data_IF_185758985722
#
_entry.id   IF_185758985722
#
_cell.length_a   1.000
_cell.length_b   1.000
_cell.length_c   1.000
_cell.angle_alpha   90.00
_cell.angle_beta   90.00
_cell.angle_gamma   90.00
#
_symmetry.space_group_name_H-M   'P 1'
#
loop_
_entity.id
_entity.type
_entity.pdbx_description
1 polymer ?
#
# COMPACT_ATOMS: atom_id res chain seq x y z
N UNK A 1 -1.69 35.55 -9.32
CA UNK A 1 -0.43 34.84 -10.01
C UNK A 1 -0.08 33.91 -8.77
N UNK A 2 -0.81 32.80 -7.97
CA UNK A 2 -1.33 32.14 -7.12
C UNK A 2 -1.68 30.37 -7.10
N UNK A 3 -1.48 29.62 -7.82
CA UNK A 3 -2.53 28.81 -8.06
C UNK A 3 -1.94 27.91 -8.76
N UNK A 4 -0.31 27.27 -9.15
CA UNK A 4 -0.21 26.26 -9.51
C UNK A 4 0.44 25.05 -8.34
N UNK A 5 1.14 25.97 -7.31
CA UNK A 5 1.77 25.05 -6.29
C UNK A 5 0.72 24.22 -5.30
N UNK A 6 -0.34 24.98 -4.75
CA UNK A 6 -1.81 24.80 -4.40
C UNK A 6 -2.28 23.11 -5.16
N UNK A 7 -2.77 23.58 -6.47
CA UNK A 7 -3.21 22.14 -7.10
C UNK A 7 -2.39 20.90 -6.94
N UNK A 8 -0.67 21.04 -7.23
CA UNK A 8 0.08 20.08 -6.79
C UNK A 8 0.11 19.37 -5.85
N UNK A 9 0.25 20.35 -4.46
CA UNK A 9 0.08 19.95 -3.21
C UNK A 9 -0.91 19.37 -3.04
N UNK A 10 -2.40 19.58 -4.00
CA UNK A 10 -3.43 19.11 -2.96
C UNK A 10 -3.71 17.48 -4.06
N UNK A 11 -3.41 17.57 -5.23
CA UNK A 11 -2.62 16.45 -5.98
C UNK A 11 -1.59 15.47 -4.95
N UNK A 12 -0.80 15.59 -5.00
CA UNK A 12 0.16 15.01 -4.36
C UNK A 12 -0.52 14.57 -3.13
N UNK A 13 -1.16 15.13 -2.13
CA UNK A 13 -2.10 14.67 -1.09
C UNK A 13 -2.92 13.68 -1.59
N UNK A 14 -3.46 13.55 -2.45
CA UNK A 14 -4.33 12.60 -2.73
C UNK A 14 -3.73 11.23 -3.65
N UNK A 15 -2.82 11.46 -3.87
CA UNK A 15 -2.10 10.47 -4.68
C UNK A 15 -1.36 9.70 -3.14
N UNK A 16 -0.36 10.34 -2.36
CA UNK A 16 0.43 10.07 -1.51
C UNK A 16 -0.47 8.90 -0.81
N UNK A 17 -1.45 8.41 -0.09
CA UNK A 17 -2.60 7.33 0.46
C UNK A 17 -2.64 6.74 -0.38
N UNK A 18 -2.56 6.61 -1.45
CA UNK A 18 -3.02 5.48 -2.45
C UNK A 18 -2.45 3.96 -2.75
N UNK A 19 -1.21 4.06 -2.92
CA UNK A 19 -0.88 2.09 -2.55
C UNK A 19 0.39 2.04 -2.06
N UNK A 20 1.76 2.81 -1.38
CA UNK A 20 2.78 2.49 -0.60
C UNK A 20 2.18 2.08 0.64
N UNK A 21 1.68 3.98 1.14
CA UNK A 21 1.44 3.75 2.75
C UNK A 21 0.69 3.00 3.44
N UNK A 22 -0.59 2.66 2.70
CA UNK A 22 -2.10 1.60 2.32
C UNK A 22 -1.11 0.32 2.86
N UNK A 23 -0.20 -0.07 1.74
CA UNK A 23 0.48 -1.55 1.91
C UNK A 23 1.61 -1.52 3.10
N UNK A 24 2.08 -0.63 3.69
CA UNK A 24 2.66 -0.47 5.17
C UNK A 24 1.80 -0.35 6.20
N UNK A 25 0.93 -0.04 6.30
CA UNK A 25 -0.50 -0.21 7.48
C UNK A 25 -0.50 -1.81 7.25
N UNK A 26 -0.88 -2.50 5.82
CA UNK A 26 -1.67 -3.74 6.43
C UNK A 26 -0.38 -4.63 6.78
N UNK A 27 0.99 -4.62 6.40
CA UNK A 27 2.49 -5.13 6.45
C UNK A 27 2.18 -5.00 8.56
N UNK A 28 2.35 -4.40 8.67
CA UNK A 28 1.95 -3.25 10.30
C UNK A 28 0.72 -3.73 10.84
N UNK A 29 -0.57 -3.62 10.75
CA UNK A 29 -1.07 -4.31 11.39
C UNK A 29 -1.96 -5.80 11.33
N UNK A 30 -1.60 -6.36 9.74
CA UNK A 30 -2.30 -7.63 9.97
C UNK A 30 -1.47 -8.65 10.08
N UNK A 31 -0.22 -8.77 9.75
CA UNK A 31 1.04 -9.39 10.29
C UNK A 31 1.62 -8.80 11.05
N UNK A 32 1.04 -8.48 12.09
CA UNK A 32 1.93 -7.78 13.61
C UNK A 32 4.03 -7.38 13.02
N UNK A 33 3.81 -7.16 11.74
CA UNK A 33 5.38 -6.63 11.71
C UNK A 33 5.88 -5.64 12.35
N UNK A 34 6.66 -5.93 13.40
CA UNK A 34 7.01 -4.48 14.05
C UNK A 34 8.37 -3.99 13.39
N UNK A 35 9.44 -4.52 12.96
CA UNK A 35 10.64 -4.15 12.43
C UNK A 35 11.43 -5.50 11.83
N UNK A 36 12.25 -5.28 10.73
CA UNK A 36 13.05 -6.00 9.83
C UNK A 36 14.10 -6.38 10.75
N UNK A 37 15.15 -7.87 11.06
CA UNK A 37 15.83 -8.14 11.61
C UNK A 37 17.13 -8.07 11.75
N UNK A 38 17.32 -7.68 10.35
CA UNK A 38 18.85 -7.11 9.50
C UNK A 38 19.05 -5.80 9.97
N UNK A 39 20.02 -4.97 9.40
CA UNK A 39 20.66 -4.14 10.21
C UNK A 39 21.30 -3.39 9.04
N UNK A 40 21.69 -4.17 8.35
CA UNK A 40 22.64 -3.46 6.75
C UNK A 40 21.54 -3.11 5.42
N UNK A 41 22.06 -1.83 5.02
CA UNK A 41 20.32 -1.37 3.91
C UNK A 41 20.22 -2.74 3.07
N UNK A 42 21.56 -3.22 2.70
CA UNK A 42 21.39 -4.37 1.63
C UNK A 42 20.92 -5.56 2.28
N UNK A 43 20.93 -6.48 3.88
CA UNK A 43 19.89 -7.10 3.92
C UNK A 43 18.77 -6.74 3.98
N UNK A 44 18.71 -5.73 4.72
CA UNK A 44 16.94 -5.03 4.62
C UNK A 44 16.07 -5.15 3.97
N UNK A 45 16.95 -4.76 2.47
CA UNK A 45 16.64 -4.91 1.36
C UNK A 45 16.02 -6.28 0.51
N UNK A 46 16.72 -7.08 1.25
CA UNK A 46 16.61 -8.92 0.66
C UNK A 46 15.14 -9.42 1.69
N UNK A 47 15.62 -9.07 3.04
CA UNK A 47 14.01 -9.05 3.89
C UNK A 47 13.35 -8.37 3.55
N UNK A 48 12.68 -7.37 3.09
CA UNK A 48 11.72 -6.74 2.17
C UNK A 48 11.50 -7.28 1.26
N UNK A 49 12.09 -7.77 -0.05
CA UNK A 49 12.30 -8.44 -1.52
C UNK A 49 10.88 -9.51 -0.25
N UNK A 50 11.69 -10.23 0.31
CA UNK A 50 10.99 -11.90 0.31
C UNK A 50 9.72 -11.34 0.98
N UNK A 51 9.38 -10.50 2.08
CA UNK A 51 8.56 -10.03 2.65
C UNK A 51 7.14 -9.44 1.38
N UNK A 52 7.55 -8.93 0.49
CA UNK A 52 7.19 -7.96 -0.20
C UNK A 52 6.36 -9.50 -1.32
N UNK A 53 6.92 -10.61 -1.82
CA UNK A 53 6.96 -11.71 -2.91
C UNK A 53 5.93 -12.48 -1.56
N UNK A 54 6.00 -12.59 -0.26
CA UNK A 54 5.56 -13.34 0.45
C UNK A 54 3.96 -12.90 0.29
N UNK A 55 3.55 -11.57 0.63
CA UNK A 55 2.70 -10.99 0.63
C UNK A 55 1.70 -10.69 -0.77
N UNK A 56 1.95 -10.97 -2.03
CA UNK A 56 1.73 -10.92 -3.26
C UNK A 56 1.49 -11.95 -3.33
N UNK A 57 2.17 -13.36 -2.80
CA UNK A 57 1.83 -14.80 -2.67
C UNK A 57 0.18 -14.95 -2.11
N UNK A 58 0.31 -14.29 -1.10
CA UNK A 58 -1.07 -14.75 0.05
C UNK A 58 -2.15 -14.07 -0.93
N UNK A 59 -1.83 -12.77 -0.96
CA UNK A 59 -2.98 -11.78 -1.98
C UNK A 59 -3.69 -12.73 -2.84
N UNK A 60 -2.66 -13.26 -3.87
CA UNK A 60 -3.28 -14.32 -4.50
C UNK A 60 -3.43 -15.16 -4.72
N UNK A 61 -3.25 -16.28 -3.51
CA UNK A 61 -4.01 -17.52 -2.68
C UNK A 61 -5.57 -16.61 -2.34
N UNK A 62 -5.46 -16.09 -1.53
CA UNK A 62 -6.73 -15.41 -1.01
C UNK A 62 -7.77 -14.57 -1.94
N UNK A 63 -7.32 -14.15 -3.22
CA UNK A 63 -7.76 -14.11 -4.64
C UNK A 63 -8.28 -15.44 -5.39
N UNK A 64 -7.63 -16.40 -5.04
CA UNK A 64 -8.42 -17.73 -6.27
C UNK A 64 -9.18 -19.07 -5.22
N UNK A 65 -9.22 -18.38 -3.41
CA UNK A 65 -10.01 -18.82 -2.77
C UNK A 65 -11.37 -18.06 -2.34
N UNK A 66 -11.60 -17.04 -3.41
CA UNK A 66 -12.57 -15.66 -3.44
C UNK A 66 -12.92 -15.18 -1.86
N UNK A 67 -11.73 -15.51 -0.65
CA UNK A 67 -11.63 -14.41 0.01
C UNK A 67 -11.75 -12.60 -0.01
N UNK A 68 -10.82 -12.51 -0.77
CA UNK A 68 -10.75 -10.87 -1.53
C UNK A 68 -11.02 -11.08 -3.41
N UNK A 69 -12.24 -9.85 -3.17
CA UNK A 69 -12.22 -9.37 -4.64
C UNK A 69 -11.42 -8.49 -5.15
N UNK A 70 -11.91 -8.22 -6.46
CA UNK A 70 -11.26 -7.81 -7.59
C UNK A 70 -11.95 -6.14 -7.03
N UNK A 71 -10.93 -5.12 -7.01
CA UNK A 71 -11.59 -3.93 -6.85
C UNK A 71 -12.15 -3.57 -8.12
N UNK A 72 -13.10 -2.71 -8.25
CA UNK A 72 -14.35 -2.27 -9.61
C UNK A 72 -14.26 -1.00 -9.70
N UNK A 73 -13.38 -0.08 -8.54
CA UNK A 73 -13.07 1.35 -8.22
C UNK A 73 -14.45 1.62 -7.51
N UNK A 74 -14.38 3.01 -6.80
CA UNK A 74 -15.32 3.77 -6.16
C UNK A 74 -16.74 4.20 -6.94
N UNK A 75 -17.67 3.73 -6.46
CA UNK A 75 -18.97 4.38 -7.00
C UNK A 75 -18.96 5.52 -6.79
N UNK A 76 -18.82 6.70 -7.52
CA UNK A 76 -19.16 8.42 -7.58
C UNK A 76 -20.13 8.50 -6.18
N UNK A 77 -19.82 8.89 -4.78
CA UNK A 77 -21.32 9.28 -3.88
C UNK A 77 -21.24 10.46 -4.81
N UNK A 78 -22.51 10.88 -5.22
CA UNK A 78 -23.10 12.10 -5.11
C UNK A 78 -23.44 12.50 -3.96
N UNK A 79 -22.22 13.97 -3.77
CA UNK A 79 -22.47 14.56 -2.50
C UNK A 79 -23.75 15.35 -2.72
N UNK A 80 -25.06 14.71 -2.03
CA UNK A 80 -25.40 15.92 -1.35
C UNK A 80 -25.66 17.39 -1.41
#
# INVERSE_FOLDING_TARGET
MQTSKVKKGILNRQIRSIQTEGHFGDIKENDSFRRFNYRTSEKVYKEFMLYAIGRNMNKYHRFLHDEIKKFEGKTEEKTA
#
